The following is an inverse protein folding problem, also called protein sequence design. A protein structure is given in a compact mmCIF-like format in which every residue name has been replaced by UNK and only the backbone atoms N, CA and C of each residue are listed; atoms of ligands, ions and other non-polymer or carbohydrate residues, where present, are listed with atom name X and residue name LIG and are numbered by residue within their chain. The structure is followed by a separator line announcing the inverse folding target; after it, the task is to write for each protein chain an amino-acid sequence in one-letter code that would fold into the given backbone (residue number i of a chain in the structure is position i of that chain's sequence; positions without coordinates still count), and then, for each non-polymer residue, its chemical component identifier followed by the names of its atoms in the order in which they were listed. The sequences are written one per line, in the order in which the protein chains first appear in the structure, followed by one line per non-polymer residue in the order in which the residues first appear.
data_IF_702984930120
#
_entry.id   IF_702984930120
#
_cell.length_a   1.000
_cell.length_b   1.000
_cell.length_c   1.000
_cell.angle_alpha   90.00
_cell.angle_beta   90.00
_cell.angle_gamma   90.00
#
_symmetry.space_group_name_H-M   'P 1'
#
loop_
_entity.id
_entity.type
_entity.pdbx_description
1 polymer ?
#
# COMPACT_ATOMS: atom_id res chain seq x y z
N UNK A 1 -16.26 5.58 3.51
CA UNK A 1 -15.22 5.30 4.15
C UNK A 1 -15.75 4.37 5.43
N UNK A 2 -15.04 3.39 6.14
CA UNK A 2 -15.32 2.45 7.16
C UNK A 2 -13.99 2.31 8.31
N UNK A 3 -14.24 2.88 9.30
CA UNK A 3 -12.92 2.35 10.10
C UNK A 3 -13.17 1.15 11.08
N UNK A 4 -12.23 0.72 11.40
CA UNK A 4 -12.29 -0.07 12.58
C UNK A 4 -10.64 -0.05 13.45
N UNK A 5 -11.08 0.10 14.65
CA UNK A 5 -9.56 0.00 15.73
C UNK A 5 -10.27 -1.04 16.76
N UNK A 6 -8.99 -1.26 16.69
CA UNK A 6 -9.20 -3.04 17.61
C UNK A 6 -8.25 -1.87 19.64
N UNK A 7 -8.90 -1.87 20.25
CA UNK A 7 -8.42 -1.39 21.50
C UNK A 7 -7.96 -2.47 22.18
N UNK A 8 -7.57 -3.55 21.89
CA UNK A 8 -6.79 -4.36 22.71
C UNK A 8 -4.90 -4.40 22.02
N UNK A 9 -4.63 -3.92 20.72
CA UNK A 9 -3.79 -3.59 20.21
C UNK A 9 -3.66 -2.28 19.65
N UNK A 10 -2.40 -1.48 19.96
CA UNK A 10 -2.14 -0.50 19.29
C UNK A 10 -1.96 -0.04 18.21
N UNK A 11 -1.89 0.86 17.23
CA UNK A 11 -1.55 1.13 16.26
C UNK A 11 0.21 1.23 15.94
N UNK A 12 0.60 1.89 17.64
CA UNK A 12 2.28 1.85 17.34
C UNK A 12 2.52 0.14 17.88
N UNK A 13 2.15 -0.54 17.76
CA UNK A 13 2.66 -1.60 18.07
C UNK A 13 2.62 -2.75 17.08
N UNK A 14 1.71 -2.25 15.61
CA UNK A 14 1.74 -2.62 14.24
C UNK A 14 2.91 -2.68 13.74
N UNK A 15 3.57 -4.04 12.79
CA UNK A 15 4.47 -4.47 12.17
C UNK A 15 4.04 -4.48 11.06
N UNK A 16 3.19 -4.45 10.33
CA UNK A 16 2.22 -5.15 8.95
C UNK A 16 1.27 -3.55 8.39
N UNK A 17 1.77 -3.32 7.28
CA UNK A 17 0.52 -2.57 6.20
C UNK A 17 -0.06 -3.77 5.20
N UNK A 18 -1.14 -4.25 5.52
CA UNK A 18 -1.58 -4.47 4.27
C UNK A 18 -2.61 -3.03 3.55
N UNK A 19 -2.34 -3.60 2.25
CA UNK A 19 -3.17 -2.45 1.20
C UNK A 19 -3.30 -3.44 0.43
N UNK A 20 -4.73 -3.13 0.14
CA UNK A 20 -5.72 -3.92 -0.68
C UNK A 20 -6.49 -3.29 -1.62
N UNK A 21 -5.96 -2.94 -2.83
CA UNK A 21 -7.04 -2.18 -4.09
C UNK A 21 -7.77 -2.97 -4.95
N UNK A 22 -8.97 -2.55 -4.52
CA UNK A 22 -9.93 -3.25 -5.34
C UNK A 22 -9.96 -2.93 -6.65
N UNK A 23 -9.67 -1.86 -7.13
CA UNK A 23 -9.60 -1.39 -9.05
C UNK A 23 -8.62 -2.34 -9.45
N UNK A 24 -9.10 -2.44 -10.63
CA UNK A 24 -8.64 -3.90 -11.60
C UNK A 24 -7.49 -3.31 -12.62
N UNK A 25 -7.43 -1.59 -12.99
CA UNK A 25 -6.67 -0.95 -13.75
C UNK A 25 -5.79 -0.07 -12.83
N UNK A 26 -4.41 0.15 -13.32
CA UNK A 26 -3.52 0.99 -13.00
C UNK A 26 -3.44 2.29 -13.65
N UNK A 27 -4.02 3.76 -13.61
CA UNK A 27 -3.93 4.47 -13.90
C UNK A 27 -2.53 4.90 -14.89
N UNK A 28 -1.23 4.55 -13.88
CA UNK A 28 0.14 4.51 -14.84
C UNK A 28 0.69 3.54 -13.70
N UNK A 29 1.53 2.93 -14.98
CA UNK A 29 2.57 2.12 -13.78
C UNK A 29 3.52 1.71 -15.47
N UNK A 30 4.90 1.25 -14.58
CA UNK A 30 6.34 1.15 -15.04
C UNK A 30 6.57 -0.08 -14.54
N UNK A 31 6.79 -1.36 -15.34
CA UNK A 31 7.05 -2.55 -14.58
C UNK A 31 8.57 -3.75 -15.39
N UNK A 32 8.99 -3.21 -14.72
CA UNK A 32 10.49 -3.91 -15.96
C UNK A 32 11.00 -2.95 -17.03
N UNK A 33 10.72 -1.53 -16.64
CA UNK A 33 10.47 -0.50 -18.03
C UNK A 33 9.94 -0.65 -18.86
N UNK A 34 8.73 -1.25 -18.58
CA UNK A 34 7.31 -1.55 -19.88
C UNK A 34 6.34 -0.88 -19.14
N UNK A 35 5.68 0.07 -19.95
CA UNK A 35 4.57 1.08 -19.73
C UNK A 35 3.63 0.37 -19.66
N UNK A 36 2.50 0.44 -18.67
CA UNK A 36 1.21 0.18 -18.59
C UNK A 36 0.47 0.96 -17.99
N UNK A 37 -0.84 1.29 -18.83
CA UNK A 37 -1.51 2.57 -19.28
C UNK A 37 -3.08 1.98 -18.98
N UNK A 38 -3.73 2.89 -17.90
CA UNK A 38 -4.96 2.26 -18.31
C UNK A 38 -5.97 0.91 -18.06
N UNK A 39 -4.57 0.00 -17.80
CA UNK A 39 -4.53 -1.23 -17.73
C UNK A 39 -4.18 -2.07 -16.78
N UNK A 40 -4.65 -3.25 -16.62
CA UNK A 40 -3.65 -4.46 -15.51
C UNK A 40 -2.28 -4.10 -15.58
N UNK A 41 -1.57 -3.71 -14.78
CA UNK A 41 -0.13 -3.93 -14.46
C UNK A 41 -0.29 -5.17 -14.53
N UNK A 42 1.03 -6.05 -14.75
CA UNK A 42 1.71 -7.77 -14.12
C UNK A 42 2.25 -7.67 -13.24
N UNK A 43 2.12 -6.94 -12.25
CA UNK A 43 2.73 -6.54 -11.09
C UNK A 43 2.10 -7.69 -9.90
N UNK A 44 3.43 -8.25 -9.42
CA UNK A 44 3.63 -9.41 -9.30
C UNK A 44 3.17 -9.96 -7.59
N UNK A 45 2.70 -9.20 -7.01
CA UNK A 45 1.89 -9.31 -5.93
C UNK A 45 0.54 -9.76 -5.84
N UNK A 46 -0.19 -9.97 -6.64
CA UNK A 46 -1.59 -10.50 -7.39
C UNK A 46 -1.41 -11.94 -6.68
N UNK A 47 -1.50 -12.38 -5.48
CA UNK A 47 -1.71 -13.51 -5.37
C UNK A 47 -2.91 -14.19 -5.25
N UNK A 48 -3.99 -13.10 -5.64
CA UNK A 48 -5.41 -13.26 -5.96
C UNK A 48 -6.20 -12.63 -6.60
N UNK A 49 -6.31 -12.60 -7.76
CA UNK A 49 -7.06 -11.92 -8.94
C UNK A 49 -8.57 -12.31 -8.62
N UNK A 50 -8.74 -10.94 -8.28
CA UNK A 50 -8.89 -9.65 -8.87
C UNK A 50 -7.90 -8.28 -8.43
N UNK A 51 -7.76 -8.47 -7.43
CA UNK A 51 -6.85 -7.11 -6.58
C UNK A 51 -5.40 -7.25 -6.31
N UNK A 52 -4.96 -5.90 -6.66
CA UNK A 52 -3.88 -5.81 -6.67
C UNK A 52 -3.65 -6.00 -4.71
N UNK A 53 -2.65 -6.51 -3.92
CA UNK A 53 -1.95 -6.45 -2.84
C UNK A 53 -0.76 -6.55 -2.19
N UNK A 54 -0.89 -5.46 -1.42
CA UNK A 54 0.45 -5.46 -0.40
C UNK A 54 0.64 -5.30 0.66
N UNK A 55 1.63 -6.39 1.28
CA UNK A 55 1.92 -6.62 2.49
C UNK A 55 3.61 -5.77 2.35
N UNK A 56 3.39 -4.90 3.52
CA UNK A 56 4.58 -3.86 3.11
C UNK A 56 4.98 -3.90 5.05
N UNK A 57 6.06 -4.50 5.49
CA UNK A 57 6.98 -4.85 6.43
C UNK A 57 7.24 -2.82 6.96
N UNK A 58 6.33 -2.50 7.89
CA UNK A 58 6.21 -0.94 8.53
C UNK A 58 7.69 -0.43 8.69
N UNK A 59 8.44 -1.48 9.28
CA UNK A 59 9.90 -0.92 9.72
C UNK A 59 10.71 -0.79 8.48
N UNK A 60 10.84 -1.62 7.12
CA UNK A 60 11.70 -1.38 6.49
C UNK A 60 11.15 -0.54 5.17
N UNK A 61 9.74 -1.23 4.91
CA UNK A 61 9.24 -0.41 3.96
C UNK A 61 9.34 -1.83 2.71
N UNK A 62 9.80 -2.78 3.19
CA UNK A 62 9.62 -3.77 1.96
C UNK A 62 8.29 -4.39 1.98
N UNK A 63 7.95 -4.58 0.82
CA UNK A 63 6.52 -5.25 0.37
C UNK A 63 7.19 -6.71 0.22
N UNK A 64 6.80 -7.40 1.20
CA UNK A 64 7.17 -9.07 1.72
C UNK A 64 6.86 -9.61 0.72
N UNK A 65 5.50 -9.82 0.15
CA UNK A 65 4.79 -10.34 -1.10
C UNK A 65 5.25 -10.23 -2.67
N UNK A 66 6.79 -9.20 -2.69
CA UNK A 66 6.68 -8.45 -3.83
C UNK A 66 7.97 -9.71 -4.90
N UNK A 67 7.58 -10.01 -5.85
CA UNK A 67 8.12 -11.33 -6.65
C UNK A 67 10.00 -10.17 -7.13
N UNK A 68 11.09 -11.07 -6.52
CA UNK A 68 12.72 -10.53 -6.36
C UNK A 68 12.93 -10.16 -7.92
N UNK A 69 13.34 -9.69 -8.43
CA UNK A 69 13.43 -8.86 -9.49
C UNK A 69 12.65 -8.28 -10.77
N UNK A 70 11.73 -7.73 -9.76
CA UNK A 70 10.87 -6.78 -10.63
C UNK A 70 10.81 -5.55 -9.94
N UNK A 71 11.54 -4.59 -11.06
CA UNK A 71 11.05 -3.08 -10.81
C UNK A 71 9.87 -2.66 -10.87
N UNK A 72 9.48 -1.61 -10.12
CA UNK A 72 7.97 -0.62 -10.36
C UNK A 72 8.32 0.35 -10.11
N UNK A 73 7.53 1.31 -11.06
CA UNK A 73 7.72 2.78 -10.49
C UNK A 73 5.52 2.56 -10.61
N UNK A 74 5.21 2.89 -9.41
CA UNK A 74 3.39 2.73 -9.23
C UNK A 74 2.64 3.73 -9.13
N UNK A 75 1.79 3.95 -9.80
CA UNK A 75 0.98 5.23 -9.95
C UNK A 75 -0.75 4.97 -10.06
N UNK A 76 -1.41 4.29 -9.31
CA UNK A 76 -2.52 3.92 -9.06
C UNK A 76 -3.46 4.90 -8.25
N UNK A 77 -4.68 5.13 -9.73
CA UNK A 77 -6.18 6.19 -9.03
C UNK A 77 -6.97 4.60 -8.16
N UNK A 78 -7.16 5.26 -6.75
CA UNK A 78 -8.48 3.74 -6.51
C UNK A 78 -9.67 4.49 -6.01
N UNK A 79 -10.00 5.77 -6.42
CA UNK A 79 -11.27 6.15 -5.95
C UNK A 79 -11.68 5.75 -4.96
N UNK A 80 -11.35 5.65 -3.58
CA UNK A 80 -11.84 5.48 -2.54
C UNK A 80 -12.00 4.41 -1.96
N UNK A 81 -11.82 3.27 -2.95
CA UNK A 81 -12.33 1.81 -2.81
C UNK A 81 -10.98 0.99 -2.21
N UNK A 82 -9.86 1.30 -1.96
CA UNK A 82 -8.62 0.82 -1.16
C UNK A 82 -8.91 0.39 0.57
N UNK A 83 -8.24 -0.68 0.81
CA UNK A 83 -8.48 -1.10 2.10
C UNK A 83 -6.87 -1.05 2.44
N UNK A 84 -6.89 -0.43 3.99
CA UNK A 84 -5.80 -0.62 4.87
C UNK A 84 -5.82 -1.45 5.91
N UNK A 85 -5.39 -2.22 6.35
CA UNK A 85 -5.66 -3.25 7.08
C UNK A 85 -3.89 -3.42 7.85
N UNK A 86 -4.06 -2.83 9.35
CA UNK A 86 -2.80 -2.35 10.31
C UNK A 86 -2.80 -3.99 11.06
N UNK A 87 -1.70 -4.72 11.08
CA UNK A 87 -1.40 -6.13 11.92
C UNK A 87 -0.14 -5.85 12.77
N UNK A 88 -0.65 -6.26 14.25
CA UNK A 88 0.71 -6.69 15.04
C UNK A 88 0.85 -8.61 15.26
N UNK A 89 1.29 -8.75 14.24
CA UNK A 89 1.56 -10.64 13.71
C UNK A 89 0.35 -10.39 13.66
N UNK A 90 -0.28 -11.56 14.41
CA UNK A 90 -1.94 -12.20 14.13
C UNK A 90 -3.36 -11.39 14.09
N UNK A 91 -2.91 -10.41 15.02
CA UNK A 91 -3.76 -9.58 15.91
C UNK A 91 -4.30 -8.33 14.86
N UNK A 92 -5.32 -7.83 14.60
CA UNK A 92 -5.80 -6.59 14.09
C UNK A 92 -5.62 -5.40 14.91
N UNK A 93 -4.56 -4.46 14.37
CA UNK A 93 -4.50 -3.17 15.09
C UNK A 93 -5.73 -2.08 14.94
N UNK A 94 -5.46 -1.91 13.20
CA UNK A 94 -7.08 -1.08 12.82
C UNK A 94 -7.00 -1.50 11.33
N UNK A 95 -7.79 -0.92 10.94
CA UNK A 95 -8.95 -1.58 9.27
C UNK A 95 -9.53 -0.19 8.74
N UNK A 96 -9.12 0.69 7.82
CA UNK A 96 -9.46 1.73 7.39
C UNK A 96 -10.16 1.47 5.64
N UNK A 97 -10.96 1.83 5.24
CA UNK A 97 -11.50 1.76 3.81
C UNK A 97 -11.41 3.38 3.17
N UNK A 98 -11.11 4.01 2.26
CA UNK A 98 -11.11 4.93 1.77
C UNK A 98 -9.58 5.79 1.13
N UNK A 99 -9.61 6.93 1.65
CA UNK A 99 -8.60 7.86 0.62
C UNK A 99 -7.33 7.32 1.17
N UNK A 100 -6.49 7.24 0.28
CA UNK A 100 -4.70 6.81 0.06
C UNK A 100 -4.37 8.10 1.80
N UNK A 101 -3.34 6.90 1.91
CA UNK A 101 -2.37 7.55 2.79
C UNK A 101 -1.10 8.75 2.64
N UNK A 102 -0.83 9.67 3.07
CA UNK A 102 0.53 10.23 2.41
C UNK A 102 1.60 9.45 2.50
N UNK A 103 1.73 8.50 3.53
CA UNK A 103 2.53 7.75 3.13
C UNK A 103 2.34 6.33 2.45
N UNK A 104 1.72 6.04 1.56
CA UNK A 104 1.87 5.95 0.03
C UNK A 104 1.90 6.56 -1.12
N UNK A 105 1.85 7.90 -1.14
CA UNK A 105 2.03 8.65 -2.07
C UNK A 105 3.54 9.63 -1.75
N UNK A 106 4.51 8.69 -2.17
CA UNK A 106 5.56 9.19 -1.61
C UNK A 106 6.98 9.69 -3.02
N UNK A 107 6.38 9.16 -4.30
CA UNK A 107 7.18 9.38 -5.61
C UNK A 107 6.51 10.83 -6.20
N UNK A 108 5.02 10.43 -5.71
CA UNK A 108 4.42 11.54 -6.41
C UNK A 108 2.75 11.82 -5.55
N UNK A 109 2.77 13.35 -5.45
CA UNK A 109 1.45 13.99 -4.84
C UNK A 109 0.22 13.05 -5.38
N UNK A 110 -0.28 12.43 -4.14
CA UNK A 110 -1.41 11.94 -4.17
C UNK A 110 -2.81 12.16 -3.77
N UNK A 111 -2.70 13.62 -3.50
CA UNK A 111 -4.27 13.91 -3.41
C UNK A 111 -5.28 13.39 -2.65
N UNK A 112 -4.67 12.45 -1.95
CA UNK A 112 -5.72 10.95 -0.95
C UNK A 112 -6.33 9.92 -2.39
N UNK A 113 -5.80 10.05 -3.60
CA UNK A 113 -6.88 9.51 -4.43
C UNK A 113 -5.29 8.46 -5.03
N UNK A 114 -4.48 8.84 -5.10
CA UNK A 114 -3.19 7.80 -5.75
C UNK A 114 -2.49 7.08 -4.77
N UNK A 115 -2.26 6.19 -5.11
CA UNK A 115 -0.81 5.29 -4.60
C UNK A 115 0.54 5.37 -5.55
N UNK A 116 1.39 6.13 -5.21
CA UNK A 116 2.45 6.58 -5.83
C UNK A 116 3.55 6.40 -5.23
N UNK A 117 4.33 5.14 -5.75
CA UNK A 117 5.66 4.63 -4.85
C UNK A 117 6.40 3.95 -5.57
N UNK A 118 7.51 3.96 -5.26
CA UNK A 118 8.65 3.44 -6.60
C UNK A 118 9.06 2.19 -5.61
N UNK A 119 9.21 0.78 -6.54
CA UNK A 119 9.33 -0.48 -5.90
C UNK A 119 10.82 -0.91 -6.53
N UNK A 120 11.78 -0.85 -6.02
CA UNK A 120 13.12 -1.87 -6.09
C UNK A 120 13.06 -3.62 -6.60
N UNK A 121 14.09 -4.19 -7.01
CA UNK A 121 14.35 -5.71 -7.79
C UNK A 121 13.26 -6.33 -6.42
N UNK A 122 14.01 -5.93 -4.93
CA UNK A 122 13.67 -6.83 -3.48
C UNK A 122 12.72 -6.45 -3.11
N UNK A 123 11.88 -5.50 -3.67
CA UNK A 123 10.27 -4.74 -3.24
C UNK A 123 10.53 -4.08 -1.98
N UNK A 124 11.70 -3.32 -2.12
CA UNK A 124 12.12 -1.80 -1.23
C UNK A 124 11.51 -0.91 -1.58
N UNK A 125 10.37 -0.52 -0.99
CA UNK A 125 10.05 1.37 -1.36
C UNK A 125 10.83 2.00 -1.41
N UNK A 126 10.90 2.67 -2.32
CA UNK A 126 11.97 3.60 -1.75
C UNK A 126 11.52 5.01 -1.27
N UNK A 127 12.86 5.63 -0.77
CA UNK A 127 12.35 6.26 0.68
C UNK A 127 11.49 6.45 1.72
N UNK A 128 11.31 5.12 2.05
CA UNK A 128 9.81 4.86 2.64
C UNK A 128 10.19 5.46 4.23
N UNK A 129 9.68 6.20 4.69
CA UNK A 129 9.65 6.76 6.21
C UNK A 129 8.49 6.55 6.61
N UNK A 130 7.90 5.87 7.65
CA UNK A 130 6.97 6.04 8.20
C UNK A 130 7.30 5.98 9.37
N UNK A 131 6.05 6.84 10.41
CA UNK A 131 6.28 6.89 11.94
C UNK A 131 5.06 6.76 12.45
N UNK A 132 4.98 6.33 13.70
CA UNK A 132 3.76 5.63 14.77
C UNK A 132 2.62 6.80 14.32
N UNK A 133 2.81 8.05 14.73
CA UNK A 133 1.90 9.30 15.01
C UNK A 133 1.40 9.44 13.55
N UNK A 134 2.16 9.06 12.42
CA UNK A 134 1.33 9.08 11.39
C UNK A 134 0.29 8.05 10.73
N UNK A 135 0.42 6.75 11.00
CA UNK A 135 -0.19 6.00 11.43
C UNK A 135 -1.43 5.92 12.38
N UNK A 136 -1.04 6.59 13.56
CA UNK A 136 -1.98 7.11 14.23
C UNK A 136 -3.40 8.01 13.78
N UNK A 137 -2.98 9.25 13.24
CA UNK A 137 -3.13 9.94 12.61
C UNK A 137 -4.52 9.77 11.70
N UNK A 138 -3.79 8.57 10.70
CA UNK A 138 -4.44 8.45 9.74
C UNK A 138 -5.75 7.23 10.14
N UNK A 139 -5.29 6.62 10.75
CA UNK A 139 -6.55 6.01 11.49
C UNK A 139 -7.33 6.15 11.71
N UNK A 140 -7.49 7.07 13.14
CA UNK A 140 -8.18 7.92 13.78
C UNK A 140 -9.03 9.32 13.04
N UNK A 141 -8.81 9.21 11.94
CA UNK A 141 -9.38 10.28 11.13
C UNK A 141 -10.46 9.76 10.38
#
# INVERSE_FOLDING_TARGET
MKVVINNEVKISEATELIVTVKEKYCTYAVVNGVEYIDKRAEMTCADYPPFQKFIIDLKTGVITNWKKGVTAEIFYKVVDTACYTLLSGRKLAAYKEGYVPEFLAISHEGWGDYIAIDVDANGQIKDWQITAEQLEKYFNE
#
